data_IF_488397990374
#
_entry.id   IF_488397990374
#
_cell.length_a   1.000
_cell.length_b   1.000
_cell.length_c   1.000
_cell.angle_alpha   90.00
_cell.angle_beta   90.00
_cell.angle_gamma   90.00
#
_symmetry.space_group_name_H-M   'P 1'
#
loop_
_entity.id
_entity.type
_entity.pdbx_description
1 polymer ?
#
# COMPACT_ATOMS: atom_id res chain seq x y z
N UNK A 1 -43.59 50.98 -55.09
CA UNK A 1 -43.79 50.83 -53.99
C UNK A 1 -43.26 49.27 -53.88
N UNK A 2 -42.98 49.25 -52.47
CA UNK A 2 -42.41 48.19 -52.03
C UNK A 2 -43.16 46.75 -52.03
N UNK A 3 -42.75 45.78 -51.90
CA UNK A 3 -42.03 45.11 -50.37
C UNK A 3 -41.05 44.00 -50.73
N UNK A 4 -40.08 44.51 -49.55
CA UNK A 4 -39.30 42.88 -49.59
C UNK A 4 -39.64 42.45 -48.31
N UNK A 5 -39.77 40.70 -48.64
CA UNK A 5 -39.34 39.95 -47.64
C UNK A 5 -39.18 38.77 -47.41
N UNK A 6 -38.20 38.37 -46.09
CA UNK A 6 -37.15 38.27 -45.87
C UNK A 6 -37.39 36.71 -45.89
N UNK A 7 -36.50 35.66 -46.12
CA UNK A 7 -36.68 34.07 -45.89
C UNK A 7 -35.53 33.51 -45.08
N UNK A 8 -35.66 33.36 -44.09
CA UNK A 8 -33.93 32.93 -43.41
C UNK A 8 -33.41 32.11 -43.63
N UNK A 9 -32.07 31.62 -43.88
CA UNK A 9 -31.24 30.47 -44.01
C UNK A 9 -31.30 29.52 -42.42
N UNK A 10 -31.66 28.53 -43.01
CA UNK A 10 -31.46 27.47 -41.64
C UNK A 10 -30.18 26.95 -42.13
N UNK A 11 -29.12 26.87 -40.68
CA UNK A 11 -27.86 25.76 -40.56
C UNK A 11 -28.27 24.72 -40.00
N UNK A 12 -27.63 23.89 -40.48
CA UNK A 12 -28.17 22.17 -40.00
C UNK A 12 -27.08 21.94 -39.13
N UNK A 13 -27.46 22.78 -37.73
CA UNK A 13 -27.29 21.59 -36.32
C UNK A 13 -28.17 20.42 -36.52
N UNK A 14 -27.45 19.17 -36.63
CA UNK A 14 -27.50 17.89 -36.63
C UNK A 14 -26.96 16.92 -37.03
N UNK A 15 -25.73 16.82 -37.40
CA UNK A 15 -25.34 15.25 -37.99
C UNK A 15 -23.70 14.95 -37.37
N UNK A 16 -23.93 14.79 -35.87
CA UNK A 16 -23.03 13.98 -35.52
C UNK A 16 -23.11 12.50 -35.32
N UNK A 17 -21.96 11.14 -35.77
CA UNK A 17 -22.40 10.22 -35.95
C UNK A 17 -22.26 9.70 -34.84
N UNK A 18 -23.21 8.78 -34.61
CA UNK A 18 -24.16 8.30 -33.04
C UNK A 18 -22.05 7.40 -32.87
N UNK A 19 -21.69 6.68 -33.47
CA UNK A 19 -20.53 6.18 -33.34
C UNK A 19 -19.14 7.01 -32.79
N UNK A 20 -19.17 8.35 -33.06
CA UNK A 20 -18.71 9.89 -32.49
C UNK A 20 -18.86 9.86 -31.31
N UNK A 21 -20.19 9.96 -31.05
CA UNK A 21 -20.68 10.40 -29.16
C UNK A 21 -20.53 9.31 -28.24
N UNK A 22 -20.74 7.70 -28.58
CA UNK A 22 -20.27 6.99 -27.56
C UNK A 22 -18.78 6.93 -27.63
N UNK A 23 -18.16 7.48 -28.21
CA UNK A 23 -16.64 7.33 -28.39
C UNK A 23 -15.81 8.53 -27.34
N UNK A 24 -16.40 9.55 -27.88
CA UNK A 24 -16.67 10.78 -26.84
C UNK A 24 -17.15 10.71 -25.13
N UNK A 25 -17.96 9.81 -25.09
CA UNK A 25 -19.12 9.25 -23.72
C UNK A 25 -17.63 8.82 -23.31
N UNK A 26 -16.97 7.40 -23.73
CA UNK A 26 -15.86 6.87 -23.42
C UNK A 26 -14.78 7.58 -22.86
N UNK A 27 -14.26 8.15 -23.80
CA UNK A 27 -12.80 9.30 -23.55
C UNK A 27 -13.17 10.53 -22.28
N UNK A 28 -14.64 10.55 -21.98
CA UNK A 28 -14.71 11.39 -20.95
C UNK A 28 -15.24 10.95 -19.48
N UNK A 29 -15.78 9.60 -19.94
CA UNK A 29 -15.94 8.64 -18.74
C UNK A 29 -14.89 7.79 -18.14
N UNK A 30 -13.94 7.55 -18.71
CA UNK A 30 -12.15 7.02 -18.30
C UNK A 30 -12.04 7.76 -17.34
N UNK A 31 -11.42 8.94 -17.45
CA UNK A 31 -10.46 9.93 -16.49
C UNK A 31 -11.70 9.66 -15.41
N UNK A 32 -12.56 10.44 -15.24
CA UNK A 32 -13.76 10.39 -14.40
C UNK A 32 -13.73 8.77 -13.41
N UNK A 33 -13.89 7.99 -14.36
CA UNK A 33 -13.57 6.84 -13.29
C UNK A 33 -12.62 6.22 -12.62
N UNK A 34 -11.00 6.67 -13.18
CA UNK A 34 -9.94 6.51 -12.52
C UNK A 34 -9.92 7.56 -11.59
N UNK A 35 -10.36 8.57 -11.45
CA UNK A 35 -10.49 9.39 -10.45
C UNK A 35 -11.49 9.15 -8.96
N UNK A 36 -12.33 8.34 -9.63
CA UNK A 36 -13.45 7.38 -8.42
C UNK A 36 -12.24 6.30 -7.73
N UNK A 37 -11.17 5.67 -8.74
CA UNK A 37 -10.38 4.69 -8.66
C UNK A 37 -9.32 5.12 -7.69
N UNK A 38 -9.32 6.52 -7.41
CA UNK A 38 -7.94 6.61 -6.99
C UNK A 38 -6.58 5.84 -6.64
N UNK A 39 -5.62 5.64 -6.78
CA UNK A 39 -4.52 4.55 -6.20
C UNK A 39 -4.31 5.56 -5.08
N UNK A 40 -4.29 5.11 -3.81
CA UNK A 40 -3.70 5.83 -2.34
C UNK A 40 -2.25 4.95 -2.54
N UNK A 41 -0.96 6.02 -2.28
CA UNK A 41 -0.01 5.45 -2.33
C UNK A 41 -0.33 4.72 -0.63
N UNK A 42 0.51 3.72 -0.52
CA UNK A 42 0.82 2.95 0.79
C UNK A 42 1.68 3.66 1.56
N UNK A 43 1.55 3.97 2.95
CA UNK A 43 2.35 4.76 3.56
C UNK A 43 3.33 4.44 3.94
N UNK A 44 4.45 5.26 4.09
CA UNK A 44 5.81 4.86 4.04
C UNK A 44 5.63 4.38 5.43
N UNK A 45 6.16 2.83 6.03
CA UNK A 45 5.82 2.59 7.66
C UNK A 45 7.44 3.37 8.45
N UNK A 46 8.09 3.96 9.29
CA UNK A 46 8.71 3.80 10.44
C UNK A 46 9.23 2.52 11.14
N UNK A 47 11.39 2.52 10.42
CA UNK A 47 11.67 1.24 10.64
C UNK A 47 12.58 1.50 12.12
N UNK A 48 12.53 1.07 12.88
CA UNK A 48 13.31 1.26 14.07
C UNK A 48 14.36 -0.34 14.50
N UNK A 49 15.26 -0.06 13.59
CA UNK A 49 16.21 -0.97 14.16
C UNK A 49 17.08 -0.46 15.46
N UNK A 50 17.21 -1.82 16.41
CA UNK A 50 17.47 -1.73 17.86
C UNK A 50 18.58 -2.78 17.63
N UNK A 51 19.97 -2.72 18.16
CA UNK A 51 21.16 -3.67 18.30
C UNK A 51 21.91 -3.34 19.76
N UNK A 52 22.25 -4.56 20.28
CA UNK A 52 22.59 -4.70 21.91
C UNK A 52 24.30 -5.03 21.83
N UNK A 53 24.83 -5.23 22.56
CA UNK A 53 26.25 -5.26 22.40
C UNK A 53 26.28 -6.83 23.35
N UNK A 54 27.21 -7.93 23.22
CA UNK A 54 27.11 -8.51 23.68
C UNK A 54 26.06 -9.69 24.47
N UNK A 55 24.73 -9.70 23.65
CA UNK A 55 23.56 -9.79 24.61
C UNK A 55 23.21 -11.45 23.92
N UNK A 56 24.10 -12.21 23.35
CA UNK A 56 24.34 -13.49 22.51
C UNK A 56 22.66 -14.13 22.77
N UNK A 57 22.18 -15.23 22.32
CA UNK A 57 21.01 -15.93 22.29
C UNK A 57 20.23 -15.92 23.56
N UNK A 58 20.36 -14.96 24.37
CA UNK A 58 19.94 -14.92 25.90
C UNK A 58 18.62 -13.92 25.44
N UNK A 59 17.33 -14.99 25.41
CA UNK A 59 16.14 -14.47 25.58
C UNK A 59 15.01 -15.14 26.08
N UNK A 60 13.82 -14.96 27.35
CA UNK A 60 13.03 -15.62 27.70
C UNK A 60 12.10 -16.08 26.29
N UNK A 61 11.90 -15.33 25.71
CA UNK A 61 11.20 -15.97 24.42
C UNK A 61 11.79 -17.06 23.20
N UNK A 62 12.94 -17.65 23.91
CA UNK A 62 13.71 -18.41 23.05
C UNK A 62 13.31 -19.80 23.93
N UNK A 63 12.93 -19.71 25.56
CA UNK A 63 12.89 -20.93 26.39
C UNK A 63 11.56 -21.96 25.95
N UNK A 64 10.60 -21.48 25.05
CA UNK A 64 9.84 -21.57 24.98
C UNK A 64 10.10 -22.55 22.97
N UNK A 65 11.03 -22.81 23.19
CA UNK A 65 10.84 -22.84 21.29
C UNK A 65 11.84 -23.58 21.07
N UNK A 66 13.18 -23.59 21.96
CA UNK A 66 14.04 -24.34 22.39
C UNK A 66 14.12 -26.07 22.90
N UNK A 67 12.86 -26.16 23.35
CA UNK A 67 12.32 -27.84 23.56
C UNK A 67 13.45 -28.13 24.66
N UNK A 68 14.26 -27.44 25.35
CA UNK A 68 15.56 -27.87 26.19
C UNK A 68 15.66 -27.23 27.61
N UNK A 69 16.28 -27.39 28.57
CA UNK A 69 16.21 -26.62 29.81
C UNK A 69 17.46 -25.73 29.11
N UNK A 70 17.25 -24.37 29.36
CA UNK A 70 18.34 -23.58 29.05
C UNK A 70 18.42 -22.39 29.92
N UNK A 71 19.61 -21.26 30.04
CA UNK A 71 19.39 -20.36 30.71
C UNK A 71 18.13 -19.38 30.46
N UNK A 72 17.89 -19.19 29.08
CA UNK A 72 16.51 -18.61 29.05
C UNK A 72 15.06 -19.19 29.62
N UNK A 73 15.06 -20.33 30.39
CA UNK A 73 14.11 -20.26 31.04
C UNK A 73 13.70 -19.47 32.27
N UNK A 74 15.39 -18.77 33.13
CA UNK A 74 15.02 -18.10 34.12
C UNK A 74 15.16 -16.78 33.66
N UNK A 75 15.68 -15.81 32.54
CA UNK A 75 16.06 -14.85 31.99
C UNK A 75 14.31 -14.06 31.87
N UNK A 76 14.14 -12.81 32.28
CA UNK A 76 13.22 -12.02 32.48
C UNK A 76 13.09 -10.89 31.26
N UNK A 77 12.71 -10.65 29.99
CA UNK A 77 12.81 -10.00 28.94
C UNK A 77 11.62 -9.58 28.65
N UNK A 78 10.25 -8.91 29.45
CA UNK A 78 9.36 -8.98 29.16
C UNK A 78 8.78 -7.73 27.87
N UNK A 79 9.67 -6.78 27.57
CA UNK A 79 9.11 -6.07 26.46
C UNK A 79 9.79 -6.84 25.32
N UNK A 80 11.17 -7.41 25.24
CA UNK A 80 11.49 -8.44 23.44
C UNK A 80 10.59 -9.42 23.84
N UNK A 81 10.30 -10.15 24.94
CA UNK A 81 9.46 -11.37 24.67
C UNK A 81 7.51 -10.26 24.09
N UNK A 82 7.47 -9.62 24.04
CA UNK A 82 6.25 -8.84 23.79
C UNK A 82 6.44 -8.71 22.19
N UNK A 83 7.79 -8.21 21.75
CA UNK A 83 7.91 -8.08 20.14
C UNK A 83 8.07 -9.51 19.16
N UNK A 84 8.71 -10.55 20.26
CA UNK A 84 8.63 -11.68 19.82
C UNK A 84 7.45 -12.36 19.23
N UNK A 85 6.68 -12.10 20.29
CA UNK A 85 5.13 -12.24 19.96
C UNK A 85 4.01 -11.83 19.40
N UNK A 86 4.29 -10.66 18.75
CA UNK A 86 3.62 -10.05 17.83
C UNK A 86 4.74 -10.07 16.68
N UNK A 87 5.42 -10.21 16.58
CA UNK A 87 6.31 -10.55 15.01
C UNK A 87 6.92 -11.71 14.65
N UNK A 88 8.14 -11.60 14.56
CA UNK A 88 8.96 -13.13 14.17
C UNK A 88 10.00 -12.95 14.92
N UNK A 89 10.25 -14.59 15.39
CA UNK A 89 11.55 -14.71 16.34
C UNK A 89 12.22 -15.54 15.93
N UNK A 90 13.36 -15.34 14.87
CA UNK A 90 14.42 -16.19 13.94
C UNK A 90 15.27 -16.84 15.28
N UNK A 91 15.12 -18.14 14.62
CA UNK A 91 15.70 -19.45 15.76
C UNK A 91 17.47 -19.98 15.41
N UNK A 92 17.79 -19.46 13.68
CA UNK A 92 18.95 -19.38 13.58
C UNK A 92 19.48 -17.90 12.89
N UNK A 93 19.63 -16.97 13.89
CA UNK A 93 20.42 -15.70 13.05
C UNK A 93 21.59 -15.83 13.48
N UNK A 94 22.44 -16.02 12.73
CA UNK A 94 24.31 -15.94 12.74
C UNK A 94 24.52 -14.78 12.65
N UNK A 95 25.75 -14.13 12.62
CA UNK A 95 26.69 -13.21 12.75
C UNK A 95 28.48 -13.49 11.28
N UNK A 96 28.40 -13.19 11.07
CA UNK A 96 29.62 -13.46 9.93
C UNK A 96 30.92 -13.82 10.88
N UNK A 97 30.91 -13.06 11.98
CA UNK A 97 32.74 -12.97 13.00
C UNK A 97 31.86 -12.77 14.41
N UNK A 98 32.50 -13.75 15.46
CA UNK A 98 32.42 -13.64 16.35
C UNK A 98 33.02 -12.83 17.34
N UNK A 99 32.50 -11.55 18.11
CA UNK A 99 32.90 -10.52 18.84
C UNK A 99 32.97 -11.41 20.24
#
# INVERSE_FOLDING_TARGET
VAVIHSSRFYLPLGFWPQRMAERMKRIFLLPVFLLVFGVEAAKRPNILFAFADDWGRYARAYAQVDGRPSPNQVIKTPHFDRVAREGVLFKNAFVTAPS
#
